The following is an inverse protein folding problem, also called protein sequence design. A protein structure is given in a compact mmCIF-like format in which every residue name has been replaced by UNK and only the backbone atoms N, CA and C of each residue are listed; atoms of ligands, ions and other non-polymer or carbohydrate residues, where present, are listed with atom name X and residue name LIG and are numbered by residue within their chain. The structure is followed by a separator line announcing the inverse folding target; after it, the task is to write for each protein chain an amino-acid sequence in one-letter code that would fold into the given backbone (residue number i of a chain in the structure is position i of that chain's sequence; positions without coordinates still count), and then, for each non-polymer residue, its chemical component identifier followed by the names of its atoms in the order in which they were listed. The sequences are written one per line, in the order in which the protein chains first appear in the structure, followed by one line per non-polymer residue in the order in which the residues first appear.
data_IF_992414572233
#
_entry.id   IF_992414572233
#
_cell.length_a   1.000
_cell.length_b   1.000
_cell.length_c   1.000
_cell.angle_alpha   90.00
_cell.angle_beta   90.00
_cell.angle_gamma   90.00
#
_symmetry.space_group_name_H-M   'P 1'
#
loop_
_entity.id
_entity.type
_entity.pdbx_description
1 polymer ?
#
# COMPACT_ATOMS: atom_id res chain seq x y z
N UNK A 1 7.02 23.25 -17.51
CA UNK A 1 7.47 22.11 -18.43
C UNK A 1 6.80 20.74 -18.71
N UNK A 2 6.53 20.34 -19.91
CA UNK A 2 5.36 19.72 -19.94
C UNK A 2 5.79 18.12 -19.65
N UNK A 3 4.80 17.34 -19.12
CA UNK A 3 5.12 15.80 -18.85
C UNK A 3 4.16 14.77 -19.95
N UNK A 4 4.94 13.84 -19.98
CA UNK A 4 3.47 12.65 -20.87
C UNK A 4 3.39 11.67 -19.75
N UNK A 5 2.37 11.23 -19.42
CA UNK A 5 1.92 10.00 -19.04
C UNK A 5 1.39 9.00 -20.24
N UNK A 6 2.49 7.63 -20.62
CA UNK A 6 1.93 6.19 -21.03
C UNK A 6 1.82 5.30 -19.85
N UNK A 7 1.08 4.62 -20.07
CA UNK A 7 -0.01 3.81 -19.55
C UNK A 7 -0.57 2.32 -20.27
N UNK A 8 0.28 1.49 -20.27
CA UNK A 8 -0.31 -0.05 -20.87
C UNK A 8 -0.73 -0.65 -19.76
N UNK A 9 -1.85 -1.48 -20.24
CA UNK A 9 -2.02 -2.29 -19.48
C UNK A 9 -1.71 -3.87 -19.94
N UNK A 10 -1.15 -5.03 -19.20
CA UNK A 10 -1.33 -6.15 -19.77
C UNK A 10 -2.59 -6.78 -18.98
N UNK A 11 -3.27 -7.77 -19.54
CA UNK A 11 -3.84 -9.15 -18.85
C UNK A 11 -3.55 -9.35 -17.33
N UNK A 12 -3.97 -9.46 -16.22
CA UNK A 12 -3.28 -10.05 -15.12
C UNK A 12 -3.59 -11.28 -15.51
N UNK A 13 -2.39 -12.74 -15.46
CA UNK A 13 -2.38 -13.99 -15.19
C UNK A 13 -2.10 -14.41 -13.74
N UNK A 14 -1.91 -13.17 -12.70
CA UNK A 14 -2.07 -13.46 -10.92
C UNK A 14 -3.63 -14.25 -10.37
N UNK A 15 -3.85 -14.80 -9.95
CA UNK A 15 -4.90 -15.00 -9.20
C UNK A 15 -5.24 -13.99 -7.93
N UNK A 16 -6.51 -13.49 -7.89
CA UNK A 16 -7.13 -12.96 -6.72
C UNK A 16 -6.82 -13.55 -5.71
N UNK A 17 -5.79 -12.49 -4.65
CA UNK A 17 -5.41 -13.14 -3.23
C UNK A 17 -6.84 -13.42 -2.82
N UNK A 18 -6.88 -14.57 -1.65
CA UNK A 18 -7.86 -15.12 -1.09
C UNK A 18 -7.86 -13.33 0.36
N UNK A 19 -9.00 -12.63 0.71
CA UNK A 19 -8.77 -12.16 2.09
C UNK A 19 -8.11 -12.99 3.06
N UNK A 20 -8.46 -13.89 3.67
CA UNK A 20 -8.05 -14.52 4.81
C UNK A 20 -6.27 -15.03 4.63
N UNK A 21 -5.70 -15.50 3.84
CA UNK A 21 -4.33 -15.15 3.58
C UNK A 21 -3.55 -13.86 3.74
N UNK A 22 -4.19 -12.76 3.15
CA UNK A 22 -4.30 -11.44 3.18
C UNK A 22 -4.24 -11.30 5.11
N UNK A 23 -5.10 -11.34 5.43
CA UNK A 23 -5.41 -11.17 7.17
C UNK A 23 -4.27 -11.98 7.83
N UNK A 24 -4.56 -13.17 7.50
CA UNK A 24 -3.08 -14.11 8.08
C UNK A 24 -1.60 -13.41 7.95
N UNK A 25 -1.67 -12.73 6.92
CA UNK A 25 0.03 -12.49 6.95
C UNK A 25 0.28 -11.28 7.97
N UNK A 26 -0.87 -10.18 7.99
CA UNK A 26 -1.12 -8.85 8.48
C UNK A 26 -0.82 -9.16 10.16
N UNK A 27 -1.75 -10.57 10.41
CA UNK A 27 -1.70 -11.04 11.31
C UNK A 27 -0.20 -11.65 12.26
N UNK A 28 0.42 -12.27 11.51
CA UNK A 28 1.84 -12.39 11.42
C UNK A 28 2.63 -11.51 11.55
N UNK A 29 2.46 -10.51 10.91
CA UNK A 29 3.10 -9.29 11.23
C UNK A 29 2.70 -8.10 12.49
N UNK A 30 1.68 -8.22 12.49
CA UNK A 30 1.37 -7.70 14.08
C UNK A 30 2.27 -8.69 15.30
N UNK A 31 2.11 -10.19 15.35
CA UNK A 31 2.58 -11.00 16.65
C UNK A 31 3.72 -11.05 15.95
N UNK A 32 5.07 -10.03 15.14
CA UNK A 32 6.28 -9.49 14.87
C UNK A 32 6.33 -9.08 16.22
N UNK A 33 5.81 -8.04 17.11
CA UNK A 33 5.84 -7.00 17.82
C UNK A 33 6.86 -6.08 17.56
N UNK A 34 7.88 -5.67 18.16
CA UNK A 34 9.51 -5.13 18.18
C UNK A 34 10.16 -5.42 16.99
N UNK A 35 9.97 -6.83 16.38
CA UNK A 35 10.95 -7.25 15.34
C UNK A 35 10.38 -6.66 14.27
N UNK A 36 10.90 -5.04 13.58
CA UNK A 36 10.35 -4.31 12.73
C UNK A 36 10.93 -5.37 11.51
N UNK A 37 12.00 -5.42 11.46
CA UNK A 37 12.41 -6.31 10.03
C UNK A 37 11.36 -7.49 9.45
N UNK A 38 11.37 -7.92 10.66
CA UNK A 38 9.93 -9.41 10.27
C UNK A 38 8.58 -8.48 9.98
N UNK A 39 8.37 -7.97 10.60
CA UNK A 39 6.95 -7.68 10.19
C UNK A 39 6.85 -6.52 9.03
N UNK A 40 8.41 -5.67 8.63
CA UNK A 40 8.18 -5.14 7.18
C UNK A 40 8.22 -6.60 6.18
N UNK A 41 9.01 -7.37 6.19
CA UNK A 41 8.64 -8.38 5.25
C UNK A 41 7.59 -9.15 4.70
N UNK A 42 6.91 -9.01 5.94
CA UNK A 42 5.05 -9.72 6.19
C UNK A 42 4.44 -8.85 5.08
N UNK A 43 4.84 -7.04 5.60
CA UNK A 43 3.78 -6.60 5.19
C UNK A 43 4.49 -6.16 3.70
N UNK A 44 5.46 -5.99 3.45
CA UNK A 44 5.78 -6.18 2.07
C UNK A 44 5.35 -7.06 0.86
N UNK A 45 5.00 -8.26 1.23
CA UNK A 45 4.09 -9.49 0.56
C UNK A 45 2.72 -8.89 0.84
N UNK A 46 2.29 -8.38 1.79
CA UNK A 46 0.78 -8.22 1.66
C UNK A 46 0.67 -6.99 1.05
N UNK A 47 1.60 -5.73 0.39
CA UNK A 47 1.97 -4.96 -0.18
C UNK A 47 1.70 -5.19 -1.83
N UNK A 48 2.39 -6.81 -2.29
CA UNK A 48 2.83 -7.36 -3.61
C UNK A 48 0.97 -7.76 -4.09
N UNK A 49 0.73 -8.65 -3.06
CA UNK A 49 -0.23 -8.95 -3.08
C UNK A 49 -1.62 -8.62 -3.35
N UNK A 50 -1.25 -6.85 -3.17
CA UNK A 50 -2.17 -5.92 -3.02
C UNK A 50 -2.51 -5.41 -4.14
N UNK A 51 -0.97 -5.68 -5.21
CA UNK A 51 -0.96 -4.82 -6.52
C UNK A 51 -2.07 -5.10 -7.66
N UNK A 52 -2.17 -4.03 -8.47
CA UNK A 52 -2.53 -4.15 -10.24
C UNK A 52 -4.28 -5.31 -9.73
N UNK A 53 -4.88 -5.07 -10.73
CA UNK A 53 -6.05 -5.53 -10.47
C UNK A 53 -6.45 -6.65 -9.94
N UNK A 54 -5.50 -8.14 -9.60
CA UNK A 54 -5.92 -8.91 -8.67
C UNK A 54 -6.09 -8.41 -7.21
N UNK A 55 -5.18 -7.54 -6.49
CA UNK A 55 -5.47 -6.93 -5.74
C UNK A 55 -6.75 -5.86 -5.61
N UNK A 56 -7.37 -5.01 -6.65
CA UNK A 56 -8.20 -4.33 -6.62
C UNK A 56 -9.56 -5.56 -6.39
N UNK A 57 -9.29 -6.60 -7.32
CA UNK A 57 -10.98 -7.65 -7.06
C UNK A 57 -10.91 -8.26 -6.05
N UNK A 58 -9.67 -8.66 -4.77
CA UNK A 58 -9.86 -8.77 -3.61
C UNK A 58 -10.46 -7.76 -2.58
N UNK A 59 -10.52 -6.14 -3.14
CA UNK A 59 -11.06 -5.41 -1.88
C UNK A 59 -12.22 -4.82 -2.72
N UNK A 60 -12.62 -4.70 -4.22
CA UNK A 60 -13.51 -4.24 -4.24
C UNK A 60 -14.70 -5.11 -3.81
N UNK A 61 -15.97 -4.42 -3.45
CA UNK A 61 -17.13 -4.70 -2.63
C UNK A 61 -16.75 -5.16 -1.22
N UNK A 62 -15.63 -5.67 -1.28
CA UNK A 62 -15.60 -6.14 0.55
C UNK A 62 -14.83 -5.61 1.75
N UNK A 63 -16.17 -4.55 2.03
CA UNK A 63 -16.00 -3.71 3.29
C UNK A 63 -15.13 -4.30 4.36
N UNK A 64 -15.79 -5.58 4.68
CA UNK A 64 -14.92 -6.68 6.41
C UNK A 64 -13.57 -6.81 5.81
N UNK A 65 -13.17 -6.89 4.78
CA UNK A 65 -11.55 -7.34 4.65
C UNK A 65 -11.01 -5.90 4.57
N UNK A 66 -11.18 -4.75 3.80
CA UNK A 66 -10.84 -3.36 4.06
C UNK A 66 -10.70 -2.97 5.63
N UNK A 67 -12.05 -3.11 6.15
CA UNK A 67 -11.64 -2.53 7.56
C UNK A 67 -10.99 -3.39 8.53
N UNK A 68 -10.70 -4.96 8.08
CA UNK A 68 -9.52 -6.17 8.70
C UNK A 68 -8.43 -5.34 8.55
N UNK A 69 -8.06 -4.96 7.09
CA UNK A 69 -6.14 -4.57 6.92
C UNK A 69 -6.24 -3.43 7.79
N UNK A 70 -7.28 -2.60 7.85
CA UNK A 70 -6.82 -1.17 8.30
C UNK A 70 -6.58 -0.87 9.63
N UNK A 71 -7.56 -2.27 10.89
CA UNK A 71 -7.28 -2.42 11.60
C UNK A 71 -5.82 -2.78 12.24
N UNK A 72 -5.11 -3.39 11.40
CA UNK A 72 -3.84 -4.42 11.45
C UNK A 72 -3.19 -3.06 11.10
N UNK A 73 -2.94 -2.48 10.28
CA UNK A 73 -2.15 -1.11 9.79
C UNK A 73 -2.18 -0.47 10.84
N UNK A 74 -2.76 0.49 11.67
CA UNK A 74 -3.49 1.31 12.47
C UNK A 74 -2.25 0.73 13.79
N UNK A 75 -2.62 -0.74 14.41
CA UNK A 75 -1.77 -1.47 15.42
C UNK A 75 -0.12 -1.83 15.07
N UNK A 76 0.06 -1.58 13.74
CA UNK A 76 1.38 -1.98 13.26
C UNK A 76 2.45 -0.33 13.50
N UNK A 77 1.25 0.82 12.96
CA UNK A 77 1.79 2.57 12.88
C UNK A 77 1.81 3.01 14.61
N UNK A 78 1.11 2.05 15.51
CA UNK A 78 1.39 1.97 16.84
C UNK A 78 2.42 1.70 17.39
N UNK A 79 2.99 0.69 16.50
CA UNK A 79 4.06 -0.61 16.89
C UNK A 79 5.25 0.55 16.93
N UNK A 80 5.14 0.81 15.48
CA UNK A 80 6.40 1.40 14.68
C UNK A 80 6.65 3.11 15.65
N UNK A 81 5.34 3.54 15.98
CA UNK A 81 5.71 4.64 16.83
C UNK A 81 6.18 4.64 17.95
N UNK A 82 6.04 3.66 18.71
CA UNK A 82 6.58 3.21 20.13
C UNK A 82 8.10 2.86 19.71
N UNK A 83 8.29 2.69 19.02
CA UNK A 83 9.87 2.02 18.36
C UNK A 83 10.35 2.87 18.01
N UNK A 84 10.14 4.24 17.19
CA UNK A 84 10.44 5.60 17.27
C UNK A 84 11.01 6.06 18.36
N UNK A 85 10.13 6.52 19.16
CA UNK A 85 10.23 7.11 20.60
C UNK A 85 11.30 6.41 21.23
N UNK A 86 11.30 5.16 20.85
CA UNK A 86 12.34 4.26 22.28
C UNK A 86 13.68 4.32 21.38
N UNK A 87 13.82 5.08 20.09
CA UNK A 87 15.38 4.81 18.85
C UNK A 87 15.90 6.05 19.35
N UNK A 88 15.09 7.25 19.90
CA UNK A 88 15.80 8.79 20.50
C UNK A 88 16.14 8.60 21.50
N UNK A 89 16.00 7.54 22.42
CA UNK A 89 17.09 7.40 23.65
C UNK A 89 17.86 5.97 24.20
N UNK A 90 18.08 5.67 22.43
CA UNK A 90 19.21 4.14 22.06
C UNK A 90 20.46 4.78 22.63
N UNK A 91 21.21 3.75 23.04
CA UNK A 91 22.72 3.86 23.30
C UNK A 91 22.95 2.90 21.82
N UNK A 92 23.07 3.50 21.23
CA UNK A 92 23.96 3.44 19.87
C UNK A 92 24.96 3.75 19.46
N UNK A 93 25.65 3.40 18.40
CA UNK A 93 26.76 4.03 17.66
C UNK A 93 25.90 5.19 16.37
N UNK A 94 26.20 5.74 15.61
CA UNK A 94 25.51 6.64 14.65
C UNK A 94 25.54 5.84 13.57
N UNK A 95 26.39 4.62 13.15
CA UNK A 95 25.83 3.57 12.01
C UNK A 95 24.81 2.81 12.92
N UNK A 96 24.42 2.48 13.99
CA UNK A 96 23.32 1.54 14.21
C UNK A 96 22.39 2.14 14.51
N UNK A 97 22.68 3.36 14.59
CA UNK A 97 21.27 4.45 14.63
C UNK A 97 20.41 4.75 13.72
N UNK A 98 21.57 5.15 12.60
CA UNK A 98 21.46 5.26 10.88
C UNK A 98 20.54 4.09 10.27
N UNK A 99 21.20 2.55 10.80
CA UNK A 99 20.34 1.34 10.41
C UNK A 99 19.14 1.22 11.24
N UNK A 100 19.22 1.35 12.00
CA UNK A 100 17.60 1.62 13.03
C UNK A 100 16.36 2.43 12.09
N UNK A 101 17.01 4.01 12.02
CA UNK A 101 15.95 4.62 11.45
C UNK A 101 15.91 4.37 10.09
N UNK A 102 16.68 3.64 9.28
CA UNK A 102 16.40 3.13 7.86
C UNK A 102 15.36 2.22 7.88
N UNK A 103 15.46 1.01 9.01
CA UNK A 103 14.61 0.25 9.37
C UNK A 103 13.06 0.70 9.57
N UNK A 104 12.70 1.56 10.47
CA UNK A 104 11.32 2.36 10.40
C UNK A 104 10.96 3.71 9.51
N UNK A 105 11.91 4.06 8.88
CA UNK A 105 10.97 4.57 7.75
C UNK A 105 10.41 3.24 6.39
N UNK A 106 11.44 2.11 6.38
CA UNK A 106 10.87 1.39 5.57
C UNK A 106 9.80 0.37 5.69
N UNK A 107 9.43 0.69 7.34
CA UNK A 107 8.38 -0.02 8.12
C UNK A 107 6.77 1.11 7.65
N UNK A 108 6.93 2.24 7.57
CA UNK A 108 6.21 3.21 7.29
C UNK A 108 6.08 3.56 6.40
N UNK A 109 6.89 3.35 5.10
CA UNK A 109 6.70 3.36 3.57
C UNK A 109 5.75 2.19 3.27
N UNK A 110 5.62 1.35 3.61
CA UNK A 110 4.97 0.11 3.30
C UNK A 110 3.30 0.07 4.30
N UNK A 111 3.19 0.67 5.00
CA UNK A 111 2.16 0.44 5.55
C UNK A 111 1.55 1.85 5.17
N UNK A 112 1.75 2.65 5.08
CA UNK A 112 1.74 3.86 3.92
C UNK A 112 1.32 3.47 2.83
N UNK A 113 2.22 3.15 1.98
CA UNK A 113 1.84 2.17 0.66
C UNK A 113 0.47 1.26 0.99
N UNK A 114 -0.02 0.38 1.68
CA UNK A 114 -0.81 -0.65 1.56
C UNK A 114 -1.70 0.15 1.90
N UNK A 115 -2.15 1.63 3.14
CA UNK A 115 -3.34 2.32 3.29
C UNK A 115 -3.48 3.38 2.10
N UNK A 116 -2.77 4.14 1.31
CA UNK A 116 -3.00 5.26 0.83
C UNK A 116 -2.86 4.86 -0.81
N UNK A 117 -1.91 3.64 -0.84
CA UNK A 117 -1.52 3.05 -2.92
C UNK A 117 -2.64 2.14 -2.90
N UNK A 118 -3.13 1.06 -1.85
CA UNK A 118 -3.85 -0.29 -2.35
C UNK A 118 -5.72 0.06 -1.94
N UNK A 119 -5.38 0.90 -0.25
CA UNK A 119 -6.74 0.67 -0.23
C UNK A 119 -8.01 1.93 -0.51
N UNK A 120 -7.09 3.08 -0.59
CA UNK A 120 -7.56 4.28 -1.22
C UNK A 120 -7.84 3.80 -2.56
N UNK A 121 -7.27 3.70 -3.24
CA UNK A 121 -7.16 3.36 -4.39
C UNK A 121 -8.33 2.37 -5.09
N UNK A 122 -8.53 1.08 -4.40
CA UNK A 122 -9.23 0.11 -3.97
C UNK A 122 -10.64 1.06 -4.17
N UNK A 123 -10.95 1.82 -3.06
CA UNK A 123 -12.38 2.33 -2.74
C UNK A 123 -12.95 3.06 -3.89
N UNK A 124 -11.64 3.98 -4.63
CA UNK A 124 -11.91 5.13 -5.64
C UNK A 124 -12.15 3.98 -6.95
N UNK A 125 -11.63 3.05 -7.11
CA UNK A 125 -12.14 1.96 -8.58
C UNK A 125 -13.18 1.56 -8.23
N UNK A 126 -13.71 1.12 -6.90
CA UNK A 126 -15.12 0.64 -6.53
C UNK A 126 -16.22 1.69 -6.92
N UNK A 127 -15.76 2.60 -6.45
CA UNK A 127 -16.65 4.25 -6.03
C UNK A 127 -17.27 4.78 -7.49
N UNK A 128 -16.35 4.09 -8.63
CA UNK A 128 -16.44 4.67 -9.84
C UNK A 128 -16.99 3.61 -10.85
N UNK A 129 -16.74 1.99 -10.70
CA UNK A 129 -16.99 0.86 -11.06
C UNK A 129 -18.23 0.17 -10.87
N UNK A 130 -19.01 0.75 -10.07
CA UNK A 130 -20.34 0.36 -9.37
C UNK A 130 -20.36 -0.93 -8.21
N UNK A 131 -20.82 -1.30 -8.17
CA UNK A 131 -21.17 -2.83 -7.29
C UNK A 131 -21.28 -4.04 -8.27
N UNK A 132 -20.50 -4.75 -8.03
CA UNK A 132 -20.51 -6.08 -9.07
C UNK A 132 -19.70 -5.64 -10.30
N UNK A 133 -19.28 -4.61 -10.53
CA UNK A 133 -18.24 -4.51 -11.51
C UNK A 133 -17.47 -5.93 -12.03
N UNK A 134 -17.60 -6.04 -13.43
CA UNK A 134 -16.83 -7.01 -14.17
C UNK A 134 -15.32 -6.42 -14.33
N UNK A 135 -14.17 -7.82 -14.64
CA UNK A 135 -12.92 -7.26 -14.23
C UNK A 135 -12.56 -6.36 -15.45
N UNK A 136 -12.95 -5.98 -16.61
CA UNK A 136 -13.03 -5.22 -17.08
C UNK A 136 -13.13 -3.80 -17.02
N UNK A 137 -14.20 -3.47 -16.01
CA UNK A 137 -14.29 -1.92 -15.39
C UNK A 137 -13.67 -2.16 -14.48
N UNK A 138 -13.30 -2.81 -13.72
CA UNK A 138 -11.98 -2.75 -12.60
C UNK A 138 -10.82 -2.36 -13.48
N UNK A 139 -10.49 -3.12 -14.33
CA UNK A 139 -9.05 -2.62 -15.03
C UNK A 139 -8.75 -1.19 -15.40
N UNK A 140 -9.98 -0.93 -16.37
CA UNK A 140 -10.25 0.30 -16.87
C UNK A 140 -10.22 1.34 -15.65
N UNK A 141 -10.93 1.71 -14.72
CA UNK A 141 -11.19 2.40 -13.79
C UNK A 141 -9.68 2.45 -13.21
N UNK A 142 -9.14 1.00 -12.64
CA UNK A 142 -7.47 0.90 -11.85
C UNK A 142 -6.68 1.80 -13.04
N UNK A 143 -6.49 1.80 -14.44
CA UNK A 143 -5.70 2.82 -14.91
C UNK A 143 -6.00 4.20 -14.93
N UNK A 144 -7.16 4.68 -15.32
CA UNK A 144 -7.46 5.79 -14.63
C UNK A 144 -6.81 6.51 -13.30
N UNK A 145 -7.37 5.82 -12.23
CA UNK A 145 -6.68 6.03 -11.25
C UNK A 145 -4.85 6.04 -11.07
N UNK A 146 -4.48 5.04 -11.38
CA UNK A 146 -3.45 5.28 -11.98
C UNK A 146 -2.43 6.39 -12.49
N UNK A 147 -3.26 6.84 -13.58
CA UNK A 147 -3.46 8.16 -14.49
C UNK A 147 -3.25 9.11 -13.64
N UNK A 148 -4.27 9.83 -12.72
CA UNK A 148 -4.64 10.72 -11.91
C UNK A 148 -3.24 10.61 -10.77
N UNK A 149 -3.00 9.67 -10.54
CA UNK A 149 -1.84 9.41 -9.21
C UNK A 149 -0.60 9.79 -10.08
N UNK A 150 -0.28 9.64 -10.87
CA UNK A 150 0.66 10.01 -11.32
C UNK A 150 1.05 11.44 -11.95
N UNK A 151 0.20 12.25 -12.08
CA UNK A 151 -0.34 13.51 -12.15
C UNK A 151 -0.32 14.73 -11.30
N UNK A 152 -0.83 13.69 -10.70
CA UNK A 152 -0.95 14.95 -8.88
C UNK A 152 0.48 14.78 -8.13
N UNK A 153 1.12 13.39 -8.58
CA UNK A 153 3.15 13.69 -8.02
C UNK A 153 3.64 14.26 -8.85
N UNK A 154 3.40 14.40 -10.54
CA UNK A 154 4.24 15.45 -11.34
C UNK A 154 3.72 17.51 -10.87
N UNK A 155 2.52 17.23 -10.18
CA UNK A 155 2.04 18.62 -10.12
C UNK A 155 2.99 19.15 -8.75
N UNK A 156 3.30 18.45 -8.22
CA UNK A 156 4.26 18.41 -6.79
C UNK A 156 5.62 18.57 -7.02
N UNK A 157 5.77 18.53 -8.29
CA UNK A 157 7.44 18.78 -8.89
C UNK A 157 7.62 19.91 -9.97
N UNK A 158 6.51 20.82 -9.85
CA UNK A 158 6.19 22.27 -10.50
C UNK A 158 6.19 22.14 -12.45
N UNK A 159 5.47 20.62 -12.67
CA UNK A 159 5.11 20.41 -13.38
C UNK A 159 3.54 20.78 -14.19
N UNK A 160 3.59 22.01 -15.03
CA UNK A 160 2.38 22.74 -15.06
C UNK A 160 1.59 22.40 -15.78
N UNK A 161 2.21 21.17 -17.19
CA UNK A 161 1.10 21.02 -17.68
C UNK A 161 1.25 19.11 -18.08
N UNK A 162 0.45 18.08 -17.99
CA UNK A 162 0.62 17.01 -18.31
C UNK A 162 -0.32 15.87 -19.38
N UNK A 163 0.00 15.75 -20.49
CA UNK A 163 -0.58 14.69 -21.47
C UNK A 163 -1.12 13.43 -20.90
N UNK A 164 -2.19 12.89 -21.16
CA UNK A 164 -2.24 11.38 -20.89
C UNK A 164 -2.71 10.99 -22.05
#
# INVERSE_FOLDING_TARGET
MCGIIALSARPTSRSTPRGADILARLDAAVACGHDIVAATAHLATVNDLLKGVPGVMALADNLELMAGIEARLARLDETIAVADVALESADLDPEGLEVAAARLIAARDVVWSIGRDRLRTARLVAELAGRDAGVAALSGYLMIQQAFAAIDRMEVRGRDSAGI
#
